data_IF_802339287904
#
_entry.id   IF_802339287904
#
_cell.length_a   1.000
_cell.length_b   1.000
_cell.length_c   1.000
_cell.angle_alpha   90.00
_cell.angle_beta   90.00
_cell.angle_gamma   90.00
#
_symmetry.space_group_name_H-M   'P 1'
#
loop_
_entity.id
_entity.type
_entity.pdbx_description
1 polymer ?
#
# COMPACT_ATOMS: atom_id res chain seq x y z
N UNK A 1 -6.73 25.85 10.11
CA UNK A 1 -7.01 24.60 11.45
C UNK A 1 -6.00 23.47 10.15
N UNK A 2 -5.26 22.68 11.18
CA UNK A 2 -4.07 21.92 10.51
C UNK A 2 -5.24 20.53 10.37
N UNK A 3 -4.31 20.18 8.72
CA UNK A 3 -4.67 18.65 8.61
C UNK A 3 -3.96 17.87 8.23
N UNK A 4 -4.24 16.53 9.05
CA UNK A 4 -3.52 15.59 8.99
C UNK A 4 -2.37 15.28 7.49
N UNK A 5 -3.02 15.70 6.80
CA UNK A 5 -2.35 15.77 5.55
C UNK A 5 -1.28 16.85 5.38
N UNK A 6 -1.31 18.23 6.31
CA UNK A 6 -0.26 18.96 6.52
C UNK A 6 0.75 18.71 7.27
N UNK A 7 0.49 18.01 8.59
CA UNK A 7 1.66 17.50 9.62
C UNK A 7 2.04 16.33 8.82
N UNK A 8 1.24 15.45 8.10
CA UNK A 8 2.51 14.12 7.38
C UNK A 8 2.91 15.11 6.49
N UNK A 9 3.19 16.05 5.42
CA UNK A 9 3.82 16.79 4.64
C UNK A 9 5.21 17.18 5.56
N UNK A 10 4.77 17.61 6.79
CA UNK A 10 6.26 17.84 7.48
C UNK A 10 6.57 17.24 8.23
N UNK A 11 6.77 16.06 8.39
CA UNK A 11 7.07 14.52 8.81
C UNK A 11 7.83 14.32 7.66
N UNK A 12 7.54 14.48 6.52
CA UNK A 12 8.20 13.79 5.16
C UNK A 12 9.82 14.94 5.10
N UNK A 13 9.31 16.06 5.49
CA UNK A 13 10.58 16.99 5.26
C UNK A 13 11.47 16.59 6.58
N UNK A 14 11.14 16.51 7.76
CA UNK A 14 11.78 16.19 8.83
C UNK A 14 12.75 14.44 7.90
N UNK A 15 11.71 13.66 7.62
CA UNK A 15 12.39 12.49 6.81
C UNK A 15 13.43 12.26 6.41
N UNK A 16 13.31 13.56 5.33
CA UNK A 16 14.14 13.91 4.62
C UNK A 16 15.81 14.34 5.06
N UNK A 17 15.73 15.35 5.79
CA UNK A 17 16.69 15.87 6.44
C UNK A 17 17.05 15.00 7.51
N UNK A 18 16.58 13.49 7.50
CA UNK A 18 17.42 12.59 8.36
C UNK A 18 17.98 11.80 7.27
N UNK A 19 17.50 11.46 6.15
CA UNK A 19 17.93 11.17 5.16
C UNK A 19 19.15 11.48 4.79
N UNK A 20 19.44 13.27 4.87
CA UNK A 20 20.74 13.55 4.34
C UNK A 20 22.05 13.42 4.85
N UNK A 21 20.93 13.04 6.44
CA UNK A 21 22.18 12.83 7.53
C UNK A 21 22.66 11.05 7.41
N UNK A 22 21.77 10.45 7.14
CA UNK A 22 22.13 8.76 6.95
C UNK A 22 23.48 8.60 5.80
N UNK A 23 22.77 9.29 4.53
CA UNK A 23 24.02 9.55 3.46
C UNK A 23 25.25 10.03 3.78
N UNK A 24 25.46 11.15 4.51
CA UNK A 24 26.85 11.76 4.65
C UNK A 24 27.15 10.65 6.11
N UNK A 25 26.89 9.96 6.95
CA UNK A 25 27.11 9.52 7.58
C UNK A 25 27.91 8.45 6.79
N UNK A 26 27.13 7.39 5.96
CA UNK A 26 27.68 6.16 5.03
C UNK A 26 28.62 6.93 4.19
N UNK A 27 28.92 8.13 4.07
CA UNK A 27 30.22 8.59 3.08
C UNK A 27 31.78 8.76 4.31
N UNK A 28 31.26 8.41 5.72
CA UNK A 28 32.30 9.28 6.43
C UNK A 28 32.80 7.74 7.21
N UNK A 29 31.90 6.89 7.46
CA UNK A 29 31.85 5.70 8.25
C UNK A 29 33.13 4.98 7.81
N UNK A 30 34.03 3.70 8.60
CA UNK A 30 35.33 3.59 8.09
C UNK A 30 34.69 1.77 8.61
N UNK A 31 33.94 1.54 9.37
CA UNK A 31 33.66 0.17 9.53
C UNK A 31 32.79 -0.14 8.35
N UNK A 32 33.15 -1.41 7.35
CA UNK A 32 32.65 -2.36 6.49
C UNK A 32 31.13 -2.35 6.76
N UNK A 33 30.95 -3.17 7.68
CA UNK A 33 29.51 -3.62 8.67
C UNK A 33 28.38 -2.40 8.81
N UNK A 34 28.86 -1.50 9.40
CA UNK A 34 27.88 -0.53 9.68
C UNK A 34 28.22 0.34 8.63
N UNK A 35 29.08 0.73 7.71
CA UNK A 35 28.31 1.72 6.50
C UNK A 35 27.31 0.76 5.79
N UNK A 36 27.38 -0.79 5.47
CA UNK A 36 26.32 -1.78 4.63
C UNK A 36 24.81 -1.49 5.58
N UNK A 37 24.97 -1.51 7.03
CA UNK A 37 23.74 -1.47 7.84
C UNK A 37 23.40 0.37 7.56
N UNK A 38 23.82 1.22 7.66
CA UNK A 38 23.54 2.37 6.87
C UNK A 38 22.91 2.58 5.40
N UNK A 39 23.68 2.10 5.00
CA UNK A 39 23.43 2.02 3.13
C UNK A 39 21.70 1.13 3.13
N UNK A 40 21.58 0.21 4.34
CA UNK A 40 20.36 -0.24 4.40
C UNK A 40 19.32 0.79 5.04
N UNK A 41 19.27 0.96 6.08
CA UNK A 41 18.58 1.96 6.52
C UNK A 41 18.26 3.22 5.44
N UNK A 42 19.22 3.94 4.98
CA UNK A 42 19.15 4.54 3.55
C UNK A 42 17.68 4.01 2.75
N UNK A 43 18.11 2.79 1.78
CA UNK A 43 17.00 2.66 0.93
C UNK A 43 15.72 2.26 1.77
N UNK A 44 16.09 1.71 3.15
CA UNK A 44 14.25 1.63 3.61
C UNK A 44 13.61 2.86 3.68
N UNK A 45 14.39 4.01 4.55
CA UNK A 45 13.76 5.27 4.26
C UNK A 45 13.33 5.99 3.68
N UNK A 46 14.29 5.65 2.11
CA UNK A 46 13.70 6.41 0.74
C UNK A 46 11.99 5.60 0.34
N UNK A 47 11.95 4.63 0.42
CA UNK A 47 10.69 3.40 0.31
C UNK A 47 9.52 3.98 1.39
N UNK A 48 10.22 4.58 2.56
CA UNK A 48 9.38 4.91 3.40
C UNK A 48 8.36 6.52 3.02
N UNK A 49 9.38 7.69 2.45
CA UNK A 49 9.49 8.44 2.16
C UNK A 49 8.13 8.58 0.71
N UNK A 50 8.54 7.32 0.18
CA UNK A 50 7.91 7.56 -1.22
C UNK A 50 6.57 6.67 -0.89
N UNK A 51 6.44 6.09 -0.10
CA UNK A 51 4.80 5.75 0.98
C UNK A 51 4.30 6.86 1.72
N UNK A 52 4.84 7.34 2.17
CA UNK A 52 4.25 8.39 3.02
C UNK A 52 3.74 9.83 1.65
N UNK A 53 4.43 9.78 0.63
CA UNK A 53 3.61 10.57 -0.37
C UNK A 53 2.66 10.20 -1.00
N UNK A 54 2.29 8.91 -1.18
CA UNK A 54 0.67 8.58 -1.68
C UNK A 54 -0.21 8.51 -0.41
N UNK A 55 0.55 8.27 0.83
CA UNK A 55 -0.88 8.28 1.80
C UNK A 55 -1.18 10.05 1.95
N UNK A 56 -0.04 11.21 1.99
CA UNK A 56 -0.86 12.84 1.78
C UNK A 56 -1.47 12.68 0.94
N UNK A 57 -1.43 12.53 -0.67
CA UNK A 57 -2.50 12.22 -1.28
C UNK A 57 -3.65 11.63 -1.12
N UNK A 58 -3.52 10.28 -0.81
CA UNK A 58 -4.91 9.87 -0.35
C UNK A 58 -5.46 10.74 0.99
N UNK A 59 -4.92 11.79 1.23
CA UNK A 59 -5.61 12.48 3.06
C UNK A 59 -5.84 13.79 2.42
N UNK A 60 -5.41 14.21 1.51
CA UNK A 60 -5.47 15.71 0.65
C UNK A 60 -6.76 15.48 -0.26
N UNK A 61 -7.03 14.31 -0.39
CA UNK A 61 -8.06 14.05 -1.44
C UNK A 61 -7.92 13.95 -2.88
N UNK A 62 -6.71 14.16 -2.85
CA UNK A 62 -6.10 13.99 -4.30
C UNK A 62 -5.69 12.62 -4.93
N UNK A 63 -5.90 11.67 -4.61
CA UNK A 63 -6.28 10.79 -4.45
C UNK A 63 -7.89 9.99 -3.87
N UNK A 64 -8.43 8.91 -4.90
CA UNK A 64 -9.74 8.26 -4.30
C UNK A 64 -9.32 7.56 -3.48
N UNK A 65 -9.58 7.71 -2.36
CA UNK A 65 -9.85 7.29 -1.11
C UNK A 65 -11.06 6.10 -1.35
N UNK A 66 -11.30 5.46 -1.42
CA UNK A 66 -12.76 4.90 -1.60
C UNK A 66 -13.89 4.75 -0.80
N UNK A 67 -14.26 6.04 -0.58
CA UNK A 67 -15.57 6.39 0.60
C UNK A 67 -16.61 4.94 0.05
N UNK A 68 -16.79 3.91 1.28
CA UNK A 68 -17.75 3.48 0.69
C UNK A 68 -19.09 3.81 0.49
N UNK A 69 -19.49 4.88 -0.28
CA UNK A 69 -21.24 5.00 -0.43
C UNK A 69 -22.01 4.38 0.26
N UNK A 70 -22.72 4.87 1.20
CA UNK A 70 -24.08 4.11 1.71
C UNK A 70 -24.95 3.40 0.36
N UNK A 71 -24.87 2.04 0.52
CA UNK A 71 -25.17 1.20 -0.75
C UNK A 71 -27.14 1.74 -1.02
N UNK A 72 -26.56 2.71 -2.04
CA UNK A 72 -27.84 2.84 -2.93
C UNK A 72 -27.91 1.75 -4.08
N UNK A 73 -28.77 1.35 -3.90
CA UNK A 73 -29.19 0.02 -4.79
C UNK A 73 -29.35 0.25 -6.38
N UNK A 74 -28.39 -0.28 -6.80
CA UNK A 74 -28.70 0.07 -8.25
C UNK A 74 -27.67 1.01 -9.29
N UNK A 75 -26.51 0.13 -10.00
CA UNK A 75 -26.49 0.22 -11.62
C UNK A 75 -24.82 -0.42 -11.55
N UNK A 76 -24.65 -1.19 -12.31
CA UNK A 76 -23.22 -1.48 -12.77
C UNK A 76 -22.17 -0.63 -12.89
N UNK A 77 -21.00 -1.45 -12.73
CA UNK A 77 -20.23 -0.38 -12.51
C UNK A 77 -19.24 0.13 -13.99
N UNK A 78 -18.69 1.16 -14.47
CA UNK A 78 -17.53 1.44 -15.48
C UNK A 78 -16.19 1.04 -15.00
N UNK A 79 -16.27 -0.26 -15.55
CA UNK A 79 -14.08 -0.34 -15.76
C UNK A 79 -13.19 0.47 -15.68
N UNK A 80 -13.32 0.82 -14.65
CA UNK A 80 -11.56 1.64 -14.69
C UNK A 80 -10.65 0.48 -13.26
N UNK A 81 -9.84 -0.33 -14.15
CA UNK A 81 -9.02 -0.97 -13.44
C UNK A 81 -7.52 0.01 -13.25
N UNK A 82 -7.67 0.41 -11.69
CA UNK A 82 -7.35 1.20 -11.07
C UNK A 82 -5.99 0.20 -10.85
N UNK A 83 -4.70 0.44 -11.05
CA UNK A 83 -3.78 -1.00 -11.05
C UNK A 83 -3.04 -0.82 -9.33
N UNK A 84 -4.36 -1.55 -8.65
CA UNK A 84 -3.53 -2.44 -6.97
C UNK A 84 -2.27 -2.61 -7.65
N UNK A 85 -1.36 -2.33 -6.94
CA UNK A 85 0.34 -2.92 -6.65
C UNK A 85 0.02 -4.33 -6.26
N UNK A 86 -1.20 -5.03 -5.57
CA UNK A 86 -1.36 -6.67 -5.41
C UNK A 86 -1.76 -7.24 -6.45
N UNK A 87 -2.16 -7.21 -7.62
CA UNK A 87 -1.85 -7.71 -8.85
C UNK A 87 -0.52 -8.71 -9.43
N UNK A 88 0.37 -7.99 -8.94
CA UNK A 88 1.77 -8.75 -9.41
C UNK A 88 1.61 -10.00 -8.14
N UNK A 89 1.63 -10.10 -7.13
CA UNK A 89 1.22 -11.22 -6.60
C UNK A 89 0.49 -12.16 -6.65
N UNK A 90 -1.07 -11.53 -7.06
CA UNK A 90 -1.77 -12.54 -7.32
C UNK A 90 -1.79 -13.60 -8.95
N UNK A 91 -1.20 -12.53 -9.44
CA UNK A 91 -0.83 -13.58 -10.81
C UNK A 91 0.47 -14.70 -10.72
N UNK A 92 1.07 -14.04 -9.91
CA UNK A 92 2.09 -15.85 -8.98
C UNK A 92 1.81 -16.75 -8.93
N UNK A 93 0.61 -16.15 -7.97
CA UNK A 93 -0.38 -17.59 -7.55
C UNK A 93 -1.23 -18.39 -8.49
N UNK A 94 -1.54 -17.57 -9.94
CA UNK A 94 -2.23 -18.27 -11.29
C UNK A 94 -3.37 -17.80 -10.71
N UNK A 95 -3.76 -16.82 -10.06
CA UNK A 95 -5.17 -16.09 -10.18
C UNK A 95 -5.38 -14.72 -11.24
N UNK A 96 -5.73 -15.21 -12.89
CA UNK A 96 -5.55 -14.03 -13.91
C UNK A 96 -7.31 -13.61 -13.39
N UNK A 97 -7.01 -12.41 -12.84
CA UNK A 97 -8.20 -11.34 -12.29
C UNK A 97 -8.87 -10.21 -13.96
N UNK A 98 -8.09 -10.58 -14.56
CA UNK A 98 -8.19 -10.02 -15.95
C UNK A 98 -9.01 -11.02 -17.12
N UNK A 99 -9.08 -12.03 -16.39
CA UNK A 99 -9.56 -13.40 -17.54
C UNK A 99 -10.96 -14.00 -16.59
N UNK A 100 -10.86 -13.76 -15.19
CA UNK A 100 -12.28 -13.90 -14.33
C UNK A 100 -13.28 -13.24 -15.24
N UNK A 101 -14.68 -13.96 -15.39
CA UNK A 101 -15.68 -12.73 -15.37
C UNK A 101 -16.44 -13.06 -13.87
N UNK A 102 -17.23 -11.61 -13.17
CA UNK A 102 -17.43 -11.26 -12.01
C UNK A 102 -17.96 -12.65 -11.93
N UNK A 103 -18.95 -13.37 -12.42
CA UNK A 103 -19.88 -14.31 -11.90
C UNK A 103 -19.03 -15.92 -11.39
N UNK A 104 -17.97 -15.75 -12.28
CA UNK A 104 -17.19 -17.07 -12.33
C UNK A 104 -16.15 -16.58 -10.45
N UNK A 105 -15.79 -15.62 -10.53
CA UNK A 105 -14.78 -14.93 -9.01
C UNK A 105 -15.82 -15.59 -7.78
N UNK A 106 -16.88 -14.85 -7.68
CA UNK A 106 -18.08 -15.02 -6.65
C UNK A 106 -18.60 -16.20 -6.62
N UNK A 107 -18.39 -17.35 -7.49
CA UNK A 107 -18.84 -18.73 -7.63
C UNK A 107 -17.81 -19.43 -6.51
N UNK A 108 -16.74 -19.39 -7.16
CA UNK A 108 -15.13 -19.66 -6.52
C UNK A 108 -15.18 -19.03 -5.18
N UNK A 109 -15.57 -18.05 -4.64
CA UNK A 109 -15.61 -16.96 -3.21
C UNK A 109 -16.54 -18.31 -2.43
N UNK A 110 -17.69 -18.11 -2.98
CA UNK A 110 -18.81 -18.84 -2.09
C UNK A 110 -18.69 -20.33 -1.84
N UNK A 111 -17.57 -21.00 -2.94
CA UNK A 111 -17.40 -22.29 -2.64
C UNK A 111 -16.42 -22.56 -1.40
N UNK A 112 -15.77 -21.70 -1.45
CA UNK A 112 -14.90 -21.52 -0.32
C UNK A 112 -15.49 -21.51 1.21
N UNK A 113 -16.68 -20.89 1.37
CA UNK A 113 -17.52 -21.08 2.36
C UNK A 113 -17.61 -22.12 2.55
N UNK A 114 -17.76 -23.16 2.29
CA UNK A 114 -18.42 -24.57 2.26
C UNK A 114 -17.03 -25.26 2.77
N UNK A 115 -15.61 -25.08 2.63
CA UNK A 115 -14.52 -25.77 2.77
C UNK A 115 -14.17 -25.28 3.97
N UNK A 116 -14.93 -24.31 5.07
CA UNK A 116 -14.65 -23.71 6.23
C UNK A 116 -15.47 -23.82 6.96
N UNK A 117 -15.99 -25.43 7.63
CA UNK A 117 -17.07 -25.61 8.47
C UNK A 117 -16.61 -24.49 9.49
N UNK A 118 -17.70 -23.50 9.76
CA UNK A 118 -18.07 -23.05 10.84
C UNK A 118 -17.48 -23.81 12.09
N UNK A 119 -16.69 -23.69 12.96
CA UNK A 119 -16.13 -24.22 14.21
C UNK A 119 -16.71 -22.83 15.47
N UNK A 120 -18.21 -23.23 15.27
CA UNK A 120 -18.87 -22.63 16.28
C UNK A 120 -18.93 -23.88 17.34
N UNK A 121 -18.09 -23.36 18.39
CA UNK A 121 -18.59 -23.63 19.80
C UNK A 121 -17.27 -24.68 20.40
N UNK A 122 -16.67 -24.22 21.11
CA UNK A 122 -16.36 -24.80 22.76
C UNK A 122 -15.59 -23.49 23.53
#
# INVERSE_FOLDING_TARGET
>A
MSSSAAVLKEAVEFEKKALEKYIEAAALVTHPETKESIEKITSEKKQTIESMHWVIMAEAGEIETEKPAPAAEGEAPASSASKCPFSGALAEMGIDITKMSKEEAMEKMGDMSKIFPESSDS
#
